data_IF_669207984629
#
_entry.id   IF_669207984629
#
_cell.length_a   1.000
_cell.length_b   1.000
_cell.length_c   1.000
_cell.angle_alpha   90.00
_cell.angle_beta   90.00
_cell.angle_gamma   90.00
#
_symmetry.space_group_name_H-M   'P 1'
#
loop_
_entity.id
_entity.type
_entity.pdbx_description
1 polymer ?
#
# COMPACT_ATOMS: atom_id res chain seq x y z
N UNK A 1 -6.76 -6.34 -10.98
CA UNK A 1 -7.52 -5.79 -10.27
C UNK A 1 -7.76 -4.27 -10.81
N UNK A 2 -8.61 -3.90 -11.04
CA UNK A 2 -8.67 -2.06 -11.68
C UNK A 2 -9.30 -1.65 -10.97
N UNK A 3 -8.39 -0.84 -11.14
CA UNK A 3 -8.71 0.65 -10.42
C UNK A 3 -10.00 1.37 -10.69
N UNK A 4 -11.13 2.11 -9.83
CA UNK A 4 -12.28 2.12 -9.66
C UNK A 4 -12.75 3.38 -10.94
N UNK A 5 -12.01 4.14 -11.43
CA UNK A 5 -11.64 5.16 -12.12
C UNK A 5 -11.73 4.46 -13.20
N UNK A 6 -11.19 3.29 -13.87
CA UNK A 6 -10.78 2.89 -15.04
C UNK A 6 -12.35 2.07 -15.21
N UNK A 7 -12.84 0.89 -13.85
CA UNK A 7 -14.14 0.70 -13.98
C UNK A 7 -15.50 1.51 -14.53
N UNK A 8 -15.16 2.49 -14.33
CA UNK A 8 -16.40 3.71 -14.48
C UNK A 8 -15.94 3.87 -16.09
N UNK A 9 -14.96 4.32 -16.48
CA UNK A 9 -14.61 4.62 -17.84
C UNK A 9 -15.05 3.56 -18.81
N UNK A 10 -14.87 2.49 -18.21
CA UNK A 10 -14.62 1.23 -19.21
C UNK A 10 -16.38 0.89 -19.38
N UNK A 11 -17.14 0.58 -18.39
CA UNK A 11 -18.43 1.49 -18.23
C UNK A 11 -19.37 2.16 -19.36
N UNK A 12 -18.62 3.37 -19.76
CA UNK A 12 -18.90 4.30 -20.73
C UNK A 12 -18.88 3.83 -21.67
N UNK A 13 -17.52 2.80 -22.25
CA UNK A 13 -16.82 3.26 -23.22
C UNK A 13 -17.40 2.25 -24.06
N UNK A 14 -17.88 0.59 -23.43
CA UNK A 14 -18.18 -0.91 -23.88
C UNK A 14 -19.63 -0.36 -24.80
N UNK A 15 -19.80 0.89 -24.44
CA UNK A 15 -21.42 0.98 -24.74
C UNK A 15 -21.10 1.65 -26.68
N UNK A 16 -20.08 2.30 -26.88
CA UNK A 16 -19.54 2.89 -27.78
C UNK A 16 -18.44 2.26 -28.58
N UNK A 17 -17.79 1.49 -28.12
CA UNK A 17 -16.57 0.91 -28.85
C UNK A 17 -16.05 -0.72 -28.04
N UNK A 18 -15.26 -1.36 -28.57
CA UNK A 18 -14.87 -2.68 -28.66
C UNK A 18 -13.63 -2.00 -27.57
N UNK A 19 -13.99 -2.55 -26.20
CA UNK A 19 -12.45 -2.09 -25.67
C UNK A 19 -11.68 -3.46 -24.98
N UNK A 20 -10.33 -3.51 -24.65
CA UNK A 20 -9.55 -4.64 -24.25
C UNK A 20 -8.88 -4.07 -23.55
N UNK A 21 -8.84 -4.86 -22.07
CA UNK A 21 -8.23 -4.62 -20.89
C UNK A 21 -7.13 -5.15 -20.70
N UNK A 22 -5.51 -4.53 -21.14
CA UNK A 22 -4.14 -5.01 -20.81
C UNK A 22 -3.60 -5.10 -19.57
N UNK A 23 -3.57 -6.28 -19.05
CA UNK A 23 -3.17 -6.56 -17.71
C UNK A 23 -1.71 -5.98 -17.66
N UNK A 24 -1.26 -5.35 -16.49
CA UNK A 24 0.12 -4.89 -15.66
C UNK A 24 0.28 -5.28 -14.24
N UNK A 25 1.17 -5.14 -14.07
CA UNK A 25 2.28 -5.35 -12.75
C UNK A 25 1.28 -4.28 -11.77
N UNK A 26 0.39 -5.22 -10.92
CA UNK A 26 0.33 -3.58 -9.80
C UNK A 26 1.37 -3.44 -9.19
N UNK A 27 1.14 -2.26 -8.53
CA UNK A 27 2.15 -1.17 -7.72
C UNK A 27 2.64 -2.25 -6.13
N UNK A 28 2.02 -2.90 -5.77
CA UNK A 28 2.72 -3.32 -4.47
C UNK A 28 3.24 -4.71 -4.39
N UNK A 29 2.98 -5.46 -5.93
CA UNK A 29 3.78 -6.50 -6.44
C UNK A 29 4.99 -5.82 -6.92
N UNK A 30 5.38 -5.10 -7.72
CA UNK A 30 6.17 -4.12 -8.56
C UNK A 30 7.07 -3.66 -6.84
N UNK A 31 6.49 -2.61 -5.88
CA UNK A 31 7.21 -2.44 -4.58
C UNK A 31 7.44 -3.70 -3.73
N UNK A 32 6.69 -4.76 -3.62
CA UNK A 32 7.71 -6.35 -2.88
C UNK A 32 8.99 -6.82 -3.70
N UNK A 33 9.14 -6.83 -5.15
CA UNK A 33 9.84 -7.38 -6.11
C UNK A 33 11.24 -6.27 -5.90
N UNK A 34 11.17 -4.56 -5.86
CA UNK A 34 11.98 -3.81 -5.50
C UNK A 34 12.51 -3.70 -3.79
N UNK A 35 11.79 -4.23 -3.29
CA UNK A 35 12.15 -4.08 -1.81
C UNK A 35 13.03 -5.73 -1.67
N UNK A 36 12.69 -6.77 -2.34
CA UNK A 36 13.43 -7.77 -2.49
C UNK A 36 12.80 -8.56 -1.22
N UNK A 37 11.54 -8.32 -0.84
CA UNK A 37 10.61 -8.73 0.68
C UNK A 37 9.45 -9.23 -0.61
N UNK A 38 8.87 -10.80 0.22
CA UNK A 38 8.03 -11.51 -0.30
C UNK A 38 6.56 -10.49 0.26
N UNK A 39 5.72 -10.74 -0.75
CA UNK A 39 4.43 -10.43 0.17
C UNK A 39 3.67 -11.18 1.14
N UNK A 40 4.12 -12.33 0.97
CA UNK A 40 3.38 -13.32 1.59
C UNK A 40 4.41 -14.80 1.66
N UNK A 41 4.77 -15.70 3.15
CA UNK A 41 5.35 -16.70 2.72
C UNK A 41 4.43 -17.94 3.02
N UNK A 42 4.46 -19.46 2.84
CA UNK A 42 3.75 -20.10 3.26
C UNK A 42 2.35 -20.19 3.64
N UNK A 43 1.98 -19.88 5.05
CA UNK A 43 0.68 -19.78 5.47
C UNK A 43 0.20 -18.34 5.79
N UNK A 44 1.62 -17.30 5.34
CA UNK A 44 1.41 -16.44 5.76
C UNK A 44 0.01 -15.84 5.01
N UNK A 45 -1.23 -14.46 5.72
CA UNK A 45 -2.24 -14.27 5.28
C UNK A 45 -1.77 -12.62 4.37
N UNK A 46 -2.05 -11.88 3.69
CA UNK A 46 -2.23 -10.80 2.86
C UNK A 46 -3.64 -9.91 3.22
N UNK A 47 -3.67 -8.65 3.65
CA UNK A 47 -4.52 -7.51 3.30
C UNK A 47 -3.95 -6.71 2.29
N UNK A 48 -5.06 -6.04 1.14
CA UNK A 48 -4.74 -4.94 0.41
C UNK A 48 -5.63 -3.50 1.06
N UNK A 49 -5.18 -2.50 1.27
CA UNK A 49 -6.61 -1.49 1.90
C UNK A 49 -5.77 -0.41 1.59
N UNK A 50 -6.84 0.74 1.34
CA UNK A 50 -6.60 2.26 1.10
C UNK A 50 -6.55 2.60 2.73
N UNK A 51 -5.29 3.72 2.48
CA UNK A 51 -5.84 4.49 3.96
C UNK A 51 -6.77 5.27 4.57
N UNK A 52 -7.63 5.19 3.61
CA UNK A 52 -8.89 6.04 3.31
C UNK A 52 -10.04 5.06 4.03
N UNK A 53 -9.81 3.65 4.27
CA UNK A 53 -10.64 2.87 5.12
C UNK A 53 -10.76 3.63 6.69
N UNK A 54 -11.70 3.48 7.21
CA UNK A 54 -12.01 3.80 8.93
C UNK A 54 -10.62 3.08 9.80
N UNK A 55 -9.93 4.36 10.53
CA UNK A 55 -9.00 3.60 11.53
C UNK A 55 -9.40 2.18 12.32
N UNK A 56 -10.44 1.43 12.33
CA UNK A 56 -11.29 0.58 12.67
C UNK A 56 -10.76 -0.55 12.13
N UNK A 57 -10.76 -0.74 10.75
CA UNK A 57 -11.04 -1.72 9.55
C UNK A 57 -9.55 -1.58 9.41
N UNK A 58 -8.61 -0.42 9.73
CA UNK A 58 -7.34 -0.52 9.14
C UNK A 58 -6.52 -1.71 10.71
N UNK A 59 -6.93 -1.08 11.88
CA UNK A 59 -6.42 -1.43 13.23
C UNK A 59 -7.16 -3.05 13.19
N UNK A 60 -8.04 -3.40 12.94
CA UNK A 60 -8.78 -4.93 12.43
C UNK A 60 -7.44 -6.22 11.36
N UNK A 61 -7.26 -4.93 10.30
CA UNK A 61 -6.08 -5.78 9.19
C UNK A 61 -4.87 -6.13 9.69
N UNK A 62 -4.23 -4.75 10.45
CA UNK A 62 -3.02 -4.90 11.40
C UNK A 62 -2.82 -5.78 11.97
N UNK A 63 -4.06 -6.14 13.01
CA UNK A 63 -4.04 -7.63 13.96
C UNK A 63 -3.91 -8.95 13.46
N UNK A 64 -5.14 -9.23 12.48
CA UNK A 64 -5.39 -10.07 11.35
C UNK A 64 -4.09 -10.59 11.21
N UNK A 65 -3.97 -10.00 9.60
CA UNK A 65 -2.54 -10.21 8.47
C UNK A 65 -0.88 -10.47 9.36
N UNK A 66 -0.89 -11.02 8.11
CA UNK A 66 0.85 -11.06 8.41
C UNK A 66 1.13 -10.25 7.68
N UNK A 67 1.18 -9.87 6.47
CA UNK A 67 1.37 -8.64 5.79
C UNK A 67 0.28 -7.60 5.36
N UNK A 68 0.35 -6.62 5.41
CA UNK A 68 -0.88 -5.72 5.21
C UNK A 68 -0.07 -4.46 3.77
N UNK A 69 -0.86 -3.95 2.99
CA UNK A 69 -0.40 -3.04 1.90
C UNK A 69 -1.82 -2.16 2.26
N UNK A 70 -1.25 -0.83 2.68
CA UNK A 70 -1.49 0.18 2.78
C UNK A 70 -1.13 1.36 1.87
N UNK A 71 -2.38 1.72 1.33
CA UNK A 71 -2.09 2.69 -0.40
C UNK A 71 -2.56 3.94 -0.03
N UNK A 72 -2.58 4.93 -0.93
CA UNK A 72 -2.58 6.18 -0.76
C UNK A 72 -2.56 6.97 0.80
N UNK A 73 -1.27 6.50 1.80
CA UNK A 73 -0.81 7.37 3.01
C UNK A 73 -0.89 8.46 2.93
N UNK A 74 -0.36 9.06 1.99
CA UNK A 74 0.18 10.01 1.59
C UNK A 74 -0.67 11.82 2.66
N UNK A 75 -1.77 11.16 2.55
CA UNK A 75 -2.96 12.49 3.59
C UNK A 75 -3.53 11.60 4.53
N UNK A 76 -2.65 10.88 4.66
CA UNK A 76 -4.01 9.87 5.90
C UNK A 76 -2.92 9.57 6.65
N UNK A 77 -1.43 9.91 7.06
CA UNK A 77 -0.78 9.59 8.52
C UNK A 77 -1.09 9.95 10.00
N UNK A 78 -2.53 11.02 9.58
CA UNK A 78 -2.78 11.20 10.89
C UNK A 78 -3.50 9.87 11.45
N UNK A 79 -3.95 9.32 10.78
CA UNK A 79 -4.62 7.68 11.00
C UNK A 79 -3.58 6.78 10.66
N UNK A 80 -2.70 6.32 10.04
CA UNK A 80 -2.46 5.08 9.80
C UNK A 80 -0.92 5.15 10.96
N UNK A 81 -0.11 6.40 11.06
CA UNK A 81 0.97 6.50 12.14
C UNK A 81 0.55 6.06 13.58
N UNK A 82 -0.60 6.58 13.94
CA UNK A 82 -0.84 6.32 15.65
C UNK A 82 -1.12 4.83 15.30
N UNK A 83 -2.13 4.17 14.95
CA UNK A 83 -1.89 2.31 14.50
C UNK A 83 -0.53 1.54 14.69
N UNK A 84 0.42 2.23 13.80
CA UNK A 84 1.32 1.10 13.32
C UNK A 84 2.16 1.67 14.78
N UNK A 85 2.34 2.58 15.18
CA UNK A 85 3.02 3.25 16.83
C UNK A 85 2.16 2.09 18.14
N UNK A 86 1.22 2.14 18.18
CA UNK A 86 0.21 1.77 18.95
C UNK A 86 0.20 0.13 18.90
N UNK A 87 0.49 -0.43 17.79
CA UNK A 87 0.67 -1.82 17.81
C UNK A 87 2.27 -2.39 17.79
N UNK A 88 3.07 -1.22 17.49
CA UNK A 88 4.97 -1.80 17.74
C UNK A 88 5.64 -2.02 16.18
N UNK A 89 4.43 -1.86 15.16
CA UNK A 89 4.65 -2.32 13.70
C UNK A 89 5.67 -0.91 13.06
N UNK A 90 6.18 0.03 13.84
CA UNK A 90 7.05 1.63 12.62
C UNK A 90 8.27 0.16 12.01
N UNK A 91 8.95 -0.45 12.96
CA UNK A 91 10.19 -0.24 12.25
C UNK A 91 10.15 -1.55 11.40
N UNK A 92 8.77 -2.31 11.50
CA UNK A 92 8.30 -3.32 10.62
C UNK A 92 7.77 -3.12 9.15
N UNK A 93 7.41 -1.65 9.08
CA UNK A 93 7.11 -1.06 8.18
C UNK A 93 7.89 -0.70 6.99
N UNK A 94 7.92 -1.11 5.85
CA UNK A 94 8.62 -0.31 4.46
C UNK A 94 7.66 0.78 3.72
N UNK A 95 7.99 1.89 4.07
CA UNK A 95 7.92 2.64 2.73
C UNK A 95 8.12 2.71 1.34
N UNK A 96 7.61 2.95 0.25
CA UNK A 96 8.23 2.98 -1.38
C UNK A 96 7.14 4.19 -1.59
N UNK A 97 7.87 5.27 -2.24
CA UNK A 97 7.18 6.12 -3.20
C UNK A 97 7.78 6.43 -4.68
N UNK A 98 6.89 6.85 -4.91
CA UNK A 98 6.96 6.83 -6.37
C UNK A 98 7.76 5.88 -7.08
N UNK A 99 7.43 4.36 -6.80
CA UNK A 99 7.97 3.13 -7.38
C UNK A 99 7.99 3.35 -8.72
N UNK A 100 9.29 2.64 -9.62
CA UNK A 100 9.46 2.14 -10.57
C UNK A 100 9.76 3.94 -11.84
N UNK A 101 9.91 4.88 -10.91
CA UNK A 101 10.48 6.32 -11.36
C UNK A 101 11.34 6.41 -10.96
N UNK A 102 12.62 7.44 -11.74
CA UNK A 102 13.45 8.00 -11.08
C UNK A 102 13.65 8.79 -9.79
N UNK A 103 12.88 9.17 -9.98
CA UNK A 103 12.03 9.62 -8.24
C UNK A 103 11.95 8.56 -6.99
N UNK A 104 11.68 7.57 -6.95
CA UNK A 104 11.68 6.14 -5.83
C UNK A 104 12.03 7.16 -4.81
N UNK A 105 11.84 6.51 -3.93
CA UNK A 105 12.52 6.55 -2.23
C UNK A 105 11.95 5.10 -1.67
N UNK A 106 12.84 4.71 -1.08
CA UNK A 106 12.22 3.61 0.09
C UNK A 106 13.18 3.57 1.27
N UNK A 107 12.47 3.16 2.24
CA UNK A 107 12.34 3.08 3.98
C UNK A 107 12.19 1.85 4.19
N UNK A 108 13.02 1.73 5.12
CA UNK A 108 12.42 0.29 6.11
C UNK A 108 12.90 1.20 7.72
N UNK A 109 11.50 0.93 8.65
CA UNK A 109 11.63 1.54 9.59
C UNK A 109 11.13 3.02 9.30
N UNK A 110 9.61 3.65 10.38
CA UNK A 110 8.75 5.15 9.93
C UNK A 110 9.24 5.71 11.32
N UNK A 111 10.55 5.83 12.00
CA UNK A 111 10.61 6.51 13.12
C UNK A 111 10.85 8.02 12.92
N UNK A 112 11.51 8.07 11.51
CA UNK A 112 11.74 9.22 11.40
C UNK A 112 10.60 10.16 10.32
N UNK A 113 9.39 9.13 10.32
CA UNK A 113 8.02 9.98 9.67
C UNK A 113 7.23 10.65 10.64
N UNK A 114 6.76 12.01 10.98
CA UNK A 114 5.82 12.23 11.62
C UNK A 114 4.50 12.78 11.08
N UNK A 115 3.67 13.28 11.12
CA UNK A 115 2.46 13.94 11.16
C UNK A 115 2.57 15.02 10.18
N UNK A 116 3.63 15.59 10.12
CA UNK A 116 3.89 17.11 9.71
C UNK A 116 4.55 16.90 8.19
N UNK A 117 5.38 15.00 8.45
CA UNK A 117 6.03 14.72 6.98
C UNK A 117 5.32 14.79 5.98
N UNK A 118 5.75 15.65 4.62
CA UNK A 118 5.20 15.61 3.74
C UNK A 118 5.30 14.32 2.30
N UNK A 119 4.54 13.76 2.30
CA UNK A 119 4.39 12.28 1.29
C UNK A 119 4.53 12.49 -0.05
N UNK A 120 5.22 12.69 -1.10
CA UNK A 120 4.60 12.09 -2.60
C UNK A 120 3.16 11.34 -2.33
N UNK A 121 2.46 11.64 -3.53
CA UNK A 121 1.21 11.06 -3.53
C UNK A 121 1.03 9.59 -3.88
N UNK A 122 2.50 9.02 -4.70
CA UNK A 122 2.22 8.35 -4.69
C UNK A 122 3.12 6.83 -4.09
N UNK A 123 2.50 7.17 -2.35
CA UNK A 123 3.19 6.21 -1.34
C UNK A 123 2.38 5.43 -0.76
N UNK A 124 3.11 3.97 -0.46
CA UNK A 124 2.82 2.94 0.14
C UNK A 124 3.45 2.10 1.26
N UNK A 125 2.58 2.16 1.86
CA UNK A 125 3.60 1.33 2.99
C UNK A 125 3.46 -0.31 2.92
N UNK A 126 4.08 -1.10 2.65
CA UNK A 126 4.09 -2.65 3.61
C UNK A 126 4.68 -3.23 4.59
N UNK A 127 3.22 -3.10 5.35
CA UNK A 127 3.69 -3.72 7.15
C UNK A 127 4.11 -5.55 6.80
N UNK A 128 5.15 -5.44 7.58
CA UNK A 128 5.73 -7.04 7.64
C UNK A 128 5.50 -7.06 8.74
N UNK A 129 5.24 -7.78 9.77
CA UNK A 129 5.10 -8.78 11.15
C UNK A 129 6.23 -9.65 10.76
N UNK A 130 6.68 -10.43 10.39
CA UNK A 130 7.94 -10.98 9.27
C UNK A 130 8.41 -10.43 8.43
N UNK A 131 9.69 -10.13 8.43
CA UNK A 131 11.16 -9.48 7.60
C UNK A 131 11.43 -10.86 7.24
N UNK A 132 11.82 -10.64 6.16
CA UNK A 132 12.64 -11.56 5.32
C UNK A 132 14.26 -10.99 4.95
#
# INVERSE_FOLDING_TARGET
MVYSTYSYLLALLEKEIDCQTIPGITSFCSMASELGQPLTMDEESLAVMPATASAEKIEAALELHDSIVIMKVANHLDTVLPLLEKLGLLQQTFMVSNSSTDKQQTLLGLEGITLETKLPYFTTFLVKKKIF
#
